data_IF_660125191728
#
_entry.id   IF_660125191728
#
_cell.length_a   1.000
_cell.length_b   1.000
_cell.length_c   1.000
_cell.angle_alpha   90.00
_cell.angle_beta   90.00
_cell.angle_gamma   90.00
#
_symmetry.space_group_name_H-M   'P 1'
#
loop_
_entity.id
_entity.type
_entity.pdbx_description
1 polymer ?
#
# COMPACT_ATOMS: atom_id res chain seq x y z
N UNK A 1 10.41 -0.65 -11.29
CA UNK A 1 10.12 1.17 -12.16
C UNK A 1 8.46 1.13 -11.98
N UNK A 2 7.71 0.11 -12.83
CA UNK A 2 6.63 0.12 -12.58
C UNK A 2 5.79 -0.54 -11.35
N UNK A 3 6.56 -0.90 -10.99
CA UNK A 3 5.67 -1.53 -9.35
C UNK A 3 5.80 -0.88 -8.07
N UNK A 4 7.02 0.43 -8.27
CA UNK A 4 6.80 1.60 -7.09
C UNK A 4 5.93 2.76 -7.61
N UNK A 5 5.82 2.61 -9.04
CA UNK A 5 4.89 3.48 -9.90
C UNK A 5 3.35 3.22 -9.33
N UNK A 6 3.64 1.98 -8.88
CA UNK A 6 1.77 1.50 -8.62
C UNK A 6 1.87 1.67 -7.01
N UNK A 7 2.95 1.80 -6.21
CA UNK A 7 2.89 1.66 -5.03
C UNK A 7 2.59 3.74 -4.47
N UNK A 8 3.34 4.35 -5.16
CA UNK A 8 3.20 6.31 -5.43
C UNK A 8 1.23 5.89 -5.57
N UNK A 9 1.08 5.56 -6.77
CA UNK A 9 -0.53 5.54 -6.98
C UNK A 9 -1.10 5.31 -6.13
N UNK A 10 -1.13 4.24 -5.27
CA UNK A 10 -1.63 3.59 -4.03
C UNK A 10 -1.26 4.94 -3.21
N UNK A 11 -0.43 5.50 -2.47
CA UNK A 11 0.15 5.97 -1.67
C UNK A 11 -0.65 7.53 -1.89
N UNK A 12 -0.71 8.32 -2.99
CA UNK A 12 -1.35 9.50 -3.32
C UNK A 12 -2.85 9.17 -3.36
N UNK A 13 -3.59 8.06 -3.33
CA UNK A 13 -5.02 7.73 -3.35
C UNK A 13 -5.36 8.04 -2.22
N UNK A 14 -6.24 9.14 -1.87
CA UNK A 14 -6.92 9.06 -0.43
C UNK A 14 -7.82 8.63 -0.09
N UNK A 15 -8.62 7.71 -1.19
CA UNK A 15 -9.54 6.89 -0.65
C UNK A 15 -9.31 5.85 0.30
N UNK A 16 -8.32 5.26 0.17
CA UNK A 16 -7.69 4.32 1.03
C UNK A 16 -7.43 4.88 2.82
N UNK A 17 -7.76 6.25 2.65
CA UNK A 17 -7.58 6.75 3.98
C UNK A 17 -5.89 7.27 3.78
N UNK A 18 -5.10 7.77 5.23
CA UNK A 18 -4.27 8.26 5.45
C UNK A 18 -2.75 7.95 5.57
N UNK A 19 -1.79 8.27 4.94
CA UNK A 19 -0.63 7.22 4.46
C UNK A 19 0.60 7.63 5.79
N UNK A 20 -0.11 8.43 6.79
CA UNK A 20 0.64 8.55 7.69
C UNK A 20 0.96 8.01 8.95
N UNK A 21 2.50 7.69 9.30
CA UNK A 21 2.40 6.83 10.51
C UNK A 21 2.55 4.95 10.84
N UNK A 22 1.66 5.02 9.46
CA UNK A 22 1.71 3.28 9.04
C UNK A 22 2.63 3.10 7.89
N UNK A 23 2.91 1.31 7.93
CA UNK A 23 3.55 1.08 7.12
C UNK A 23 2.20 0.95 5.66
N UNK A 24 2.66 0.43 4.40
CA UNK A 24 1.84 0.45 3.20
C UNK A 24 1.27 -0.76 3.40
N UNK A 25 1.55 -1.39 4.02
CA UNK A 25 0.75 -2.79 4.42
C UNK A 25 -0.43 -2.62 5.55
N UNK A 26 -0.11 -1.91 6.37
CA UNK A 26 -1.08 -1.39 7.34
C UNK A 26 -2.06 -0.81 6.89
N UNK A 27 -1.94 -0.15 5.96
CA UNK A 27 -2.54 1.09 5.35
C UNK A 27 -3.62 0.06 4.66
N UNK A 28 -3.27 -0.63 3.25
CA UNK A 28 -3.74 -1.27 2.91
C UNK A 28 -5.01 -2.34 3.64
N UNK A 29 -4.69 -3.14 4.99
CA UNK A 29 -5.21 -3.87 5.46
C UNK A 29 -6.55 -3.08 6.13
N UNK A 30 -6.11 -1.62 6.38
CA UNK A 30 -6.95 -0.67 7.17
C UNK A 30 -8.36 -0.41 6.08
N UNK A 31 -7.95 -0.35 4.81
CA UNK A 31 -8.63 -0.14 3.62
C UNK A 31 -9.67 -1.07 3.37
N UNK A 32 -9.08 -2.12 2.82
CA UNK A 32 -9.95 -3.80 2.92
C UNK A 32 -10.78 -3.90 4.05
N UNK A 33 -10.20 -3.77 5.69
CA UNK A 33 -11.19 -3.55 6.72
C UNK A 33 -12.30 -2.82 6.74
N UNK A 34 -12.52 -1.75 5.98
CA UNK A 34 -13.42 -0.65 5.30
C UNK A 34 -14.29 -1.02 4.17
N UNK A 35 -13.78 -2.10 3.80
CA UNK A 35 -14.66 -2.24 2.31
C UNK A 35 -13.91 -1.43 1.28
N UNK A 36 -12.95 -0.83 1.25
CA UNK A 36 -12.78 0.00 -0.07
C UNK A 36 -11.97 -0.63 -1.26
N UNK A 37 -12.29 -2.12 -0.93
CA UNK A 37 -11.04 -2.89 -1.85
C UNK A 37 -9.69 -2.55 -2.61
N UNK A 38 -8.92 -2.31 -1.57
CA UNK A 38 -7.61 -1.39 -2.16
C UNK A 38 -7.18 -2.96 -3.59
N UNK A 39 -6.47 -2.44 -4.28
CA UNK A 39 -6.11 -2.97 -5.33
C UNK A 39 -5.30 -4.26 -5.03
N UNK A 40 -5.62 -5.58 -4.80
CA UNK A 40 -5.03 -6.98 -4.69
C UNK A 40 -3.48 -6.53 -5.30
N UNK A 41 -3.06 -6.29 -6.26
CA UNK A 41 -1.88 -6.25 -6.96
C UNK A 41 -0.78 -5.72 -6.23
N UNK A 42 -1.27 -4.58 -5.21
CA UNK A 42 -0.38 -3.91 -3.56
C UNK A 42 -0.05 -4.74 -3.18
N UNK A 43 -1.42 -5.01 -2.47
CA UNK A 43 -0.90 -6.32 -1.31
C UNK A 43 0.24 -7.33 -2.01
N UNK A 44 0.35 -8.04 -3.18
CA UNK A 44 0.64 -8.96 -3.77
C UNK A 44 2.17 -9.16 -3.47
N UNK A 45 2.43 -7.72 -4.20
CA UNK A 45 3.71 -6.89 -4.11
C UNK A 45 4.79 -6.41 -2.68
N UNK A 46 3.25 -5.94 -1.89
CA UNK A 46 4.49 -5.79 -0.40
C UNK A 46 4.37 -6.75 0.74
N UNK A 47 3.77 -8.08 -0.10
CA UNK A 47 4.24 -9.49 0.96
C UNK A 47 5.62 -9.83 0.14
N UNK A 48 5.59 -9.78 -1.34
CA UNK A 48 7.06 -10.19 -1.61
C UNK A 48 8.23 -9.23 -1.60
N UNK A 49 8.25 -7.87 -1.05
CA UNK A 49 8.96 -7.34 -0.73
C UNK A 49 8.70 -6.75 0.93
N UNK A 50 8.60 -7.89 1.88
CA UNK A 50 7.96 -7.68 3.04
C UNK A 50 9.56 -6.74 3.90
N UNK A 51 10.57 -7.39 3.60
CA UNK A 51 11.92 -7.06 4.44
C UNK A 51 12.69 -5.47 3.67
N UNK A 52 11.58 -4.82 2.57
CA UNK A 52 12.53 -3.51 1.41
C UNK A 52 12.15 -2.43 2.25
N UNK A 53 12.86 -1.71 2.34
CA UNK A 53 12.12 -0.31 2.69
C UNK A 53 11.70 0.73 1.64
N UNK A 54 11.98 0.63 0.84
CA UNK A 54 11.71 1.33 -0.07
C UNK A 54 10.21 0.53 -1.06
N UNK A 55 9.56 -0.19 -0.57
CA UNK A 55 8.28 -0.83 -0.52
C UNK A 55 7.42 -1.42 0.34
N UNK A 56 8.31 -1.03 1.58
CA UNK A 56 7.37 -1.17 2.82
C UNK A 56 6.86 0.56 3.54
N UNK A 57 7.30 1.54 3.45
CA UNK A 57 7.43 2.45 3.85
C UNK A 57 6.89 3.82 2.80
N UNK A 58 6.52 5.02 3.99
CA UNK A 58 6.32 5.92 2.43
C UNK A 58 6.90 7.13 2.76
#
# INVERSE_FOLDING_TARGET
EKDLELLKSFDLNHEFGPCTGITRMERWNRADKHGLNPPQSVYDLLSQHSNDREYTQK
#
